data_IF_178585846912
#
_entry.id   IF_178585846912
#
_cell.length_a   1.000
_cell.length_b   1.000
_cell.length_c   1.000
_cell.angle_alpha   90.00
_cell.angle_beta   90.00
_cell.angle_gamma   90.00
#
_symmetry.space_group_name_H-M   'P 1'
#
loop_
_entity.id
_entity.type
_entity.pdbx_description
1 polymer ?
#
# COMPACT_ATOMS: atom_id res chain seq x y z
N UNK A 1 -10.65 8.48 3.10
CA UNK A 1 -10.04 7.65 3.87
C UNK A 1 -11.30 7.59 5.11
N UNK A 2 -10.70 8.36 6.22
CA UNK A 2 -11.17 8.39 7.27
C UNK A 2 -13.34 7.88 6.90
N UNK A 3 -13.62 8.65 6.19
CA UNK A 3 -15.11 8.30 6.34
C UNK A 3 -15.25 7.28 5.27
N UNK A 4 -13.93 6.46 4.07
CA UNK A 4 -14.75 5.24 3.97
C UNK A 4 -14.36 4.05 5.04
N UNK A 5 -13.60 4.35 5.65
CA UNK A 5 -13.04 3.53 6.56
C UNK A 5 -14.35 3.00 7.79
N UNK A 6 -15.51 4.52 8.28
CA UNK A 6 -16.31 4.97 8.89
C UNK A 6 -17.28 3.94 8.40
N UNK A 7 -17.90 3.98 7.09
CA UNK A 7 -18.73 3.62 6.07
C UNK A 7 -18.32 1.81 6.26
N UNK A 8 -17.28 1.32 5.86
CA UNK A 8 -16.66 0.19 6.25
C UNK A 8 -17.23 -0.29 7.61
N UNK A 9 -16.71 0.19 8.70
CA UNK A 9 -17.52 0.19 9.74
C UNK A 9 -18.85 -0.44 10.35
N UNK A 10 -19.88 0.74 9.71
CA UNK A 10 -20.78 0.52 9.27
C UNK A 10 -21.82 -0.48 8.68
N UNK A 11 -20.86 -0.42 7.46
CA UNK A 11 -21.46 -1.66 6.58
C UNK A 11 -21.08 -3.24 6.99
N UNK A 12 -20.21 -3.61 7.70
CA UNK A 12 -19.98 -4.83 8.10
C UNK A 12 -20.06 -4.97 9.23
N UNK A 13 -20.04 -4.11 10.46
CA UNK A 13 -20.44 -4.30 12.10
C UNK A 13 -18.64 -5.20 12.54
N UNK A 14 -17.88 -4.57 11.90
CA UNK A 14 -15.91 -4.88 12.34
C UNK A 14 -15.71 -3.21 12.81
N UNK A 15 -15.04 -3.70 14.10
CA UNK A 15 -14.37 -2.30 14.20
C UNK A 15 -13.32 -1.88 13.43
N UNK A 16 -12.67 -2.73 12.69
CA UNK A 16 -11.13 -2.48 11.73
C UNK A 16 -10.17 -1.23 12.68
N UNK A 17 -9.70 -1.40 13.66
CA UNK A 17 -8.68 -0.64 14.48
C UNK A 17 -7.64 -0.79 13.51
N UNK A 18 -6.69 0.60 13.46
CA UNK A 18 -5.21 0.62 13.26
C UNK A 18 -4.59 -0.38 13.52
N UNK A 19 -3.61 -1.29 12.45
CA UNK A 19 -2.48 -2.04 13.31
C UNK A 19 -1.63 -1.47 13.41
N UNK A 20 -0.80 -1.77 14.45
CA UNK A 20 0.55 -1.42 15.10
C UNK A 20 1.52 -2.48 15.36
N UNK A 21 1.54 -3.74 14.91
CA UNK A 21 2.40 -4.71 14.77
C UNK A 21 2.30 -5.59 13.57
N UNK A 22 3.25 -5.33 12.53
CA UNK A 22 3.48 -6.59 11.74
C UNK A 22 3.31 -7.53 11.69
N UNK A 23 2.29 -8.55 10.78
CA UNK A 23 2.30 -10.02 11.22
C UNK A 23 1.31 -10.23 10.75
N UNK A 24 0.92 -11.31 10.69
CA UNK A 24 -0.84 -11.74 10.79
C UNK A 24 -1.54 -11.11 11.51
N UNK A 25 -2.84 -11.09 11.24
CA UNK A 25 -3.71 -10.03 12.10
C UNK A 25 -5.35 -10.84 12.52
N UNK A 26 -5.35 -11.34 13.65
CA UNK A 26 -6.31 -12.19 13.65
C UNK A 26 -7.95 -11.36 13.87
N UNK A 27 -7.65 -10.08 13.48
CA UNK A 27 -8.82 -9.39 13.01
C UNK A 27 -8.77 -8.61 12.00
N UNK A 28 -9.91 -7.97 11.47
CA UNK A 28 -10.11 -6.93 10.51
C UNK A 28 -9.51 -5.59 10.88
N UNK A 29 -8.48 -5.02 10.38
CA UNK A 29 -7.47 -3.41 10.74
C UNK A 29 -7.33 -3.01 9.31
N UNK A 30 -7.08 -1.53 9.60
CA UNK A 30 -6.42 -1.31 8.80
C UNK A 30 -4.81 -0.13 9.38
N UNK A 31 -4.08 -0.26 7.89
CA UNK A 31 -2.82 0.36 8.50
C UNK A 31 -2.57 1.41 7.06
N UNK A 32 -1.83 2.69 7.70
CA UNK A 32 -2.19 3.57 6.85
C UNK A 32 -0.46 3.57 5.90
N UNK A 33 -0.85 3.90 4.20
CA UNK A 33 0.38 3.51 3.65
C UNK A 33 0.48 4.72 2.53
N UNK A 34 1.27 5.01 1.90
CA UNK A 34 1.50 6.09 0.72
C UNK A 34 2.22 5.12 -0.09
N UNK A 35 1.19 4.96 -1.69
CA UNK A 35 1.87 4.24 -2.47
C UNK A 35 3.03 4.48 -3.08
N UNK A 36 2.78 6.46 -3.18
CA UNK A 36 4.68 6.10 -3.83
C UNK A 36 5.83 6.20 -3.22
N UNK A 37 5.45 5.80 -1.73
CA UNK A 37 6.53 5.05 -0.97
C UNK A 37 6.69 3.93 -1.34
N UNK A 38 6.05 3.53 -0.90
CA UNK A 38 5.95 1.71 -1.38
C UNK A 38 6.60 0.98 -3.23
N UNK A 39 6.15 2.28 -4.01
CA UNK A 39 6.76 2.10 -5.40
C UNK A 39 7.82 2.41 -5.93
N UNK A 40 8.39 3.47 -4.58
CA UNK A 40 9.91 3.16 -4.76
C UNK A 40 11.00 2.79 -4.39
N UNK A 41 10.34 1.93 -2.93
CA UNK A 41 10.86 0.63 -2.83
C UNK A 41 11.26 -0.80 -3.70
N UNK A 42 10.10 -0.92 -3.92
CA UNK A 42 10.25 -2.07 -5.44
C UNK A 42 10.85 -0.97 -6.76
N UNK A 43 11.03 -0.17 -6.49
CA UNK A 43 12.17 0.26 -8.34
C UNK A 43 11.28 0.86 -8.92
N UNK A 44 9.74 0.79 -8.75
CA UNK A 44 8.68 1.47 -9.67
C UNK A 44 8.65 2.79 -9.90
N UNK A 45 8.24 3.17 -10.98
CA UNK A 45 8.24 4.91 -11.28
C UNK A 45 7.16 5.26 -10.56
N UNK A 46 7.32 6.70 -10.27
CA UNK A 46 6.59 7.01 -8.78
C UNK A 46 6.06 8.52 -9.95
N UNK A 47 6.55 8.93 -10.43
CA UNK A 47 6.41 9.91 -11.49
C UNK A 47 5.37 10.03 -12.35
N UNK A 48 4.91 10.95 -12.05
CA UNK A 48 3.72 11.80 -13.29
C UNK A 48 2.27 10.68 -13.30
N UNK A 49 2.41 9.32 -13.31
CA UNK A 49 1.54 8.40 -13.23
C UNK A 49 -0.06 8.90 -13.13
N UNK A 50 -0.08 9.92 -12.22
CA UNK A 50 -1.33 10.50 -11.30
C UNK A 50 -2.25 11.83 -12.04
N UNK A 51 -1.57 11.73 -13.45
CA UNK A 51 -2.44 12.66 -14.60
C UNK A 51 -3.29 11.96 -15.34
N UNK A 52 -4.62 12.37 -16.05
CA UNK A 52 -5.64 11.71 -16.50
C UNK A 52 -4.63 11.09 -17.49
N UNK A 53 -4.24 11.87 -18.33
CA UNK A 53 -3.28 11.67 -19.61
C UNK A 53 -2.19 11.07 -19.91
N UNK A 54 -1.84 10.27 -18.44
CA UNK A 54 -0.79 9.03 -18.38
C UNK A 54 -0.41 7.79 -18.52
N UNK A 55 -1.72 7.27 -19.50
CA UNK A 55 -2.63 5.97 -19.62
C UNK A 55 -1.08 5.44 -19.94
N UNK A 56 0.16 5.48 -20.52
CA UNK A 56 0.77 4.66 -20.89
C UNK A 56 1.75 4.61 -19.66
N UNK A 57 2.42 5.79 -19.10
CA UNK A 57 3.53 5.09 -17.88
C UNK A 57 2.72 4.42 -16.60
N UNK A 58 1.45 4.66 -16.70
CA UNK A 58 0.74 3.76 -15.81
C UNK A 58 0.55 2.44 -16.50
N UNK A 59 0.80 1.88 -17.84
CA UNK A 59 0.81 0.52 -18.31
C UNK A 59 2.29 0.00 -17.73
N UNK A 60 3.02 0.90 -18.10
CA UNK A 60 4.40 0.49 -18.12
C UNK A 60 4.87 0.00 -16.07
N UNK A 61 3.77 0.80 -15.22
CA UNK A 61 4.04 0.26 -14.16
C UNK A 61 3.18 -1.14 -13.52
N UNK A 62 2.72 -1.71 -14.63
CA UNK A 62 1.68 -2.69 -14.62
C UNK A 62 2.59 -3.65 -14.52
N UNK A 63 3.62 -3.66 -15.81
CA UNK A 63 4.48 -5.17 -15.93
C UNK A 63 5.52 -5.41 -14.21
N UNK A 64 6.23 -4.16 -13.52
CA UNK A 64 6.50 -5.34 -11.89
C UNK A 64 5.73 -4.93 -11.15
N UNK A 65 4.41 -4.62 -11.01
CA UNK A 65 3.58 -5.03 -10.63
C UNK A 65 2.93 -6.63 -10.90
N UNK A 66 2.43 -6.95 -11.97
CA UNK A 66 2.41 -8.56 -12.31
C UNK A 66 3.42 -9.47 -11.93
N UNK A 67 4.90 -8.91 -11.87
CA UNK A 67 6.03 -9.84 -10.83
C UNK A 67 5.74 -9.83 -9.55
N UNK A 68 5.13 -8.93 -9.27
CA UNK A 68 5.02 -9.07 -7.40
C UNK A 68 3.73 -9.41 -6.68
N UNK A 69 2.75 -9.04 -7.98
CA UNK A 69 1.38 -10.28 -7.38
C UNK A 69 0.33 -10.26 -8.85
N UNK A 70 -0.69 -11.32 -8.18
CA UNK A 70 -1.53 -11.42 -9.47
C UNK A 70 -2.43 -10.26 -9.68
N UNK A 71 -2.48 -9.76 -10.82
CA UNK A 71 -3.06 -8.86 -11.12
C UNK A 71 -4.44 -9.37 -11.90
N UNK A 72 -5.80 -8.28 -12.12
CA UNK A 72 -6.58 -8.86 -12.79
C UNK A 72 -6.24 -9.07 -14.44
N UNK A 73 -7.04 -9.22 -15.01
CA UNK A 73 -7.08 -9.76 -16.42
C UNK A 73 -7.04 -8.16 -17.23
N UNK A 74 -8.59 -7.66 -16.61
CA UNK A 74 -9.17 -5.94 -17.05
C UNK A 74 -8.03 -4.76 -16.22
N UNK A 75 -7.36 -4.65 -16.82
CA UNK A 75 -6.73 -3.73 -16.84
C UNK A 75 -7.15 -2.15 -16.70
N UNK A 76 -8.01 -1.91 -17.41
CA UNK A 76 -9.12 -0.51 -17.24
C UNK A 76 -9.09 0.04 -16.39
N UNK A 77 -9.62 -0.06 -15.30
CA UNK A 77 -9.21 0.64 -14.05
C UNK A 77 -8.33 1.28 -13.43
N UNK A 78 -7.03 0.68 -13.61
CA UNK A 78 -5.59 0.88 -13.61
C UNK A 78 -5.38 2.01 -14.22
N UNK A 79 -5.73 1.91 -15.54
CA UNK A 79 -5.21 2.35 -16.65
C UNK A 79 -6.12 4.12 -16.80
N UNK A 80 -7.21 4.08 -16.37
CA UNK A 80 -8.31 5.13 -16.52
C UNK A 80 -8.26 5.78 -15.02
N UNK A 81 -7.94 5.12 -13.65
CA UNK A 81 -8.01 5.69 -12.47
C UNK A 81 -6.54 5.67 -12.04
N UNK A 82 -5.96 6.35 -11.56
CA UNK A 82 -4.78 6.54 -10.98
C UNK A 82 -5.10 6.02 -9.30
N UNK A 83 -6.01 6.47 -8.92
CA UNK A 83 -6.85 5.92 -7.38
C UNK A 83 -7.23 4.60 -7.34
N UNK A 84 -7.52 4.18 -8.27
CA UNK A 84 -7.21 1.98 -8.55
C UNK A 84 -6.05 1.94 -8.58
N UNK A 85 -5.24 2.47 -9.38
CA UNK A 85 -4.11 2.11 -9.19
C UNK A 85 -3.06 1.97 -8.03
N UNK A 86 -3.09 3.45 -6.85
CA UNK A 86 -2.85 3.17 -5.87
C UNK A 86 -3.38 2.39 -4.87
N UNK A 87 -4.85 1.61 -5.32
CA UNK A 87 -5.57 0.98 -4.37
C UNK A 87 -4.72 -0.55 -4.40
N UNK A 88 -4.56 -0.69 -5.86
CA UNK A 88 -3.46 -2.32 -5.73
C UNK A 88 -2.18 -2.13 -5.17
N UNK A 89 -1.65 -0.88 -4.94
CA UNK A 89 -0.29 -0.35 -4.50
C UNK A 89 -0.41 -0.93 -2.87
N UNK A 90 -1.34 -0.37 -2.62
CA UNK A 90 -1.62 -0.41 -1.28
C UNK A 90 -2.02 -1.84 -0.36
N UNK A 91 -2.59 -2.81 -1.39
CA UNK A 91 -2.90 -3.85 -1.23
C UNK A 91 -1.13 -4.61 -1.23
N UNK A 92 -0.02 -4.31 -1.66
CA UNK A 92 1.14 -4.59 -1.98
C UNK A 92 1.65 -3.97 -0.65
N UNK A 93 1.27 -3.01 -0.30
CA UNK A 93 2.02 -2.62 1.16
C UNK A 93 1.15 -3.35 2.08
N UNK A 94 0.13 -3.27 2.11
CA UNK A 94 -0.68 -5.03 3.03
C UNK A 94 -0.01 -6.09 3.34
N UNK A 95 0.77 -6.64 2.25
CA UNK A 95 0.80 -8.00 1.97
C UNK A 95 2.66 -7.67 2.60
N UNK A 96 2.87 -6.70 2.52
CA UNK A 96 4.39 -6.10 3.14
C UNK A 96 4.53 -6.48 4.43
N UNK A 97 2.98 -5.70 5.35
CA UNK A 97 3.22 -5.72 6.79
C UNK A 97 2.54 -6.96 7.29
N UNK A 98 1.57 -7.69 6.42
CA UNK A 98 0.98 -9.02 7.22
C UNK A 98 2.45 -10.33 6.79
N UNK A 99 3.56 -9.96 5.77
CA UNK A 99 4.74 -10.98 5.87
C UNK A 99 5.61 -10.16 7.35
N UNK A 100 5.93 -9.14 7.70
CA UNK A 100 6.29 -8.45 8.33
C UNK A 100 7.94 -7.68 8.32
N UNK A 101 7.64 -7.71 6.67
CA UNK A 101 8.78 -7.35 6.02
C UNK A 101 8.59 -5.60 5.87
N UNK A 102 8.34 -5.06 6.88
CA UNK A 102 7.98 -3.43 7.38
C UNK A 102 8.69 -2.58 8.39
N UNK A 103 9.42 -1.34 7.88
CA UNK A 103 9.85 -0.59 9.30
C UNK A 103 9.18 -0.21 9.90
N UNK A 104 9.46 -0.60 11.00
CA UNK A 104 8.55 -0.28 12.53
C UNK A 104 9.44 1.21 12.89
N UNK A 105 8.40 1.51 13.36
CA UNK A 105 8.45 2.88 14.01
C UNK A 105 9.74 3.03 15.29
N UNK A 106 10.46 3.44 15.28
CA UNK A 106 11.68 3.50 16.32
C UNK A 106 10.45 4.31 17.85
N UNK A 107 10.09 5.00 17.44
CA UNK A 107 9.23 5.83 18.91
C UNK A 107 7.53 5.81 18.69
N UNK A 108 6.69 4.34 19.42
CA UNK A 108 6.01 4.25 18.88
C UNK A 108 4.72 4.56 19.49
N UNK A 109 4.78 5.85 20.54
CA UNK A 109 4.20 6.55 21.18
C UNK A 109 3.54 7.98 20.01
N UNK A 110 4.71 8.49 19.51
CA UNK A 110 4.80 9.63 18.76
C UNK A 110 4.34 9.07 17.27
N UNK A 111 4.61 7.46 17.11
CA UNK A 111 3.96 6.96 15.76
C UNK A 111 2.16 7.36 15.72
N UNK A 112 1.77 6.74 17.09
CA UNK A 112 0.37 6.87 17.71
C UNK A 112 -0.71 7.87 17.53
N UNK A 113 0.28 9.06 17.89
CA UNK A 113 -0.12 10.24 17.71
C UNK A 113 -0.16 10.72 16.50
N UNK A 114 0.86 10.96 15.62
CA UNK A 114 0.84 11.38 14.30
C UNK A 114 0.64 10.58 13.00
N UNK A 115 0.81 9.10 13.32
CA UNK A 115 0.31 8.34 12.10
C UNK A 115 1.74 8.09 11.84
N UNK A 116 1.46 6.80 10.92
CA UNK A 116 2.95 5.90 10.44
C UNK A 116 2.72 5.41 9.28
N UNK A 117 3.22 5.77 8.59
CA UNK A 117 2.89 5.16 6.93
C UNK A 117 3.99 3.52 6.87
N UNK A 118 3.72 2.97 6.61
CA UNK A 118 4.20 1.43 6.64
C UNK A 118 4.21 1.33 5.60
N UNK A 119 5.81 0.80 5.38
CA UNK A 119 6.44 0.61 3.95
C UNK A 119 7.32 -0.54 4.19
N UNK A 120 7.74 -1.34 3.07
CA UNK A 120 8.83 -2.68 3.01
C UNK A 120 9.63 -1.89 3.33
N UNK A 121 10.63 -2.79 4.43
CA UNK A 121 12.31 -2.24 4.48
C UNK A 121 12.95 -2.74 3.42
N UNK A 122 13.58 -2.20 2.85
CA UNK A 122 14.76 -2.08 1.77
C UNK A 122 15.74 -3.38 2.54
N UNK A 123 15.50 -4.84 2.44
CA UNK A 123 16.25 -5.72 2.93
C UNK A 123 17.98 -5.20 2.28
N UNK A 124 18.65 -5.47 3.60
CA UNK A 124 19.94 -4.98 3.82
C UNK A 124 20.62 -5.34 2.79
N UNK A 125 20.81 -4.31 1.88
CA UNK A 125 21.70 -3.71 0.80
C UNK A 125 23.20 -3.63 1.39
N UNK A 126 23.48 -4.30 2.15
CA UNK A 126 25.05 -4.10 2.71
C UNK A 126 25.17 -5.52 3.48
N UNK A 127 25.76 -6.82 2.71
CA UNK A 127 26.90 -7.28 3.38
C UNK A 127 27.34 -7.95 2.37
N UNK A 128 28.68 -7.50 1.28
CA UNK A 128 29.42 -7.93 1.00
C UNK A 128 30.74 -7.77 1.56
#
# INVERSE_FOLDING_TARGET
ALELLQDLRQRTGLEIPLAWKPGPQDEASAIEVYPAATLKVYGITNARYKRKREVEVRREMLEPLRELMDLPDDERPMLTNSDALDAVVCVLAGADFLRGDVIVPTDLDVARKEGWIWVRSPGRLFEL
#
